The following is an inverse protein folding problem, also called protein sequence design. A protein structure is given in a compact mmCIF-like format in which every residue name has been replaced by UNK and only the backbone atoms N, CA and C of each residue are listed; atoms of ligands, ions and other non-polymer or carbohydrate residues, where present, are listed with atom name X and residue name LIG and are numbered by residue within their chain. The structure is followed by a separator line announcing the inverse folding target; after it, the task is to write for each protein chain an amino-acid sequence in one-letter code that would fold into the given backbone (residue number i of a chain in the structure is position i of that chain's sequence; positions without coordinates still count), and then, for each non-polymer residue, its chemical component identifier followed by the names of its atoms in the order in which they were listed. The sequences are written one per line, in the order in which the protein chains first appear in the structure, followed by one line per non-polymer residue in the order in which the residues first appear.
data_IF_627436348101
#
_entry.id   IF_627436348101
#
_cell.length_a   1.000
_cell.length_b   1.000
_cell.length_c   1.000
_cell.angle_alpha   90.00
_cell.angle_beta   90.00
_cell.angle_gamma   90.00
#
_symmetry.space_group_name_H-M   'P 1'
#
loop_
_entity.id
_entity.type
_entity.pdbx_description
1 polymer ?
#
# COMPACT_ATOMS: atom_id res chain seq x y z
N UNK A 1 -4.37 -12.50 -3.09
CA UNK A 1 -4.11 -11.37 -1.74
C UNK A 1 -3.08 -10.91 -1.08
N UNK A 2 -2.47 -11.45 -0.84
CA UNK A 2 -1.48 -11.57 0.07
C UNK A 2 -0.68 -9.85 -0.42
N UNK A 3 0.43 -9.64 -1.74
CA UNK A 3 0.75 -8.55 -2.10
C UNK A 3 -0.07 -7.10 -1.89
N UNK A 4 -1.78 -7.23 -2.16
CA UNK A 4 -2.28 -6.40 -1.84
C UNK A 4 -2.13 -5.73 -0.19
N UNK A 5 -2.15 -7.02 0.27
CA UNK A 5 -2.12 -6.31 2.19
C UNK A 5 -0.63 -6.05 2.42
N UNK A 6 0.24 -6.34 1.63
CA UNK A 6 1.78 -5.93 2.13
C UNK A 6 1.79 -4.54 1.67
N UNK A 7 1.22 -4.20 0.45
CA UNK A 7 1.27 -2.84 0.15
C UNK A 7 0.63 -1.89 1.19
N UNK A 8 -0.42 -2.31 1.62
CA UNK A 8 -1.00 -1.19 1.92
C UNK A 8 -0.28 -1.49 4.08
N UNK A 9 -0.34 -2.27 4.41
CA UNK A 9 0.63 -2.66 5.51
C UNK A 9 2.21 -1.76 5.47
N UNK A 10 3.24 -1.99 4.12
CA UNK A 10 3.95 -0.83 3.92
C UNK A 10 3.45 0.25 4.16
N UNK A 11 2.87 1.16 3.63
CA UNK A 11 1.85 2.00 4.13
C UNK A 11 1.35 2.34 6.00
N UNK A 12 0.49 1.57 5.93
CA UNK A 12 0.82 1.90 7.20
C UNK A 12 1.68 2.02 8.71
N UNK A 13 2.66 1.40 8.38
CA UNK A 13 4.00 0.62 8.83
C UNK A 13 5.02 2.57 8.88
N UNK A 14 5.19 2.62 7.80
CA UNK A 14 5.40 4.19 7.05
C UNK A 14 4.70 5.78 7.54
N UNK A 15 3.84 5.15 7.75
CA UNK A 15 2.50 6.39 8.43
C UNK A 15 2.84 7.41 7.27
N UNK A 16 2.17 6.23 6.64
CA UNK A 16 1.97 7.05 5.11
C UNK A 16 0.02 7.06 4.83
N UNK A 17 -0.59 8.24 5.76
CA UNK A 17 -1.60 8.37 5.74
C UNK A 17 -2.03 9.26 5.31
N UNK A 18 -1.66 10.33 4.40
CA UNK A 18 -1.87 11.74 4.26
C UNK A 18 -1.33 11.93 2.62
N UNK A 19 -1.83 13.32 2.16
CA UNK A 19 -1.23 13.64 1.01
C UNK A 19 -0.20 14.05 0.59
N UNK A 20 0.59 14.58 1.84
CA UNK A 20 2.00 15.12 2.58
C UNK A 20 3.00 14.20 3.46
N UNK A 21 2.39 13.03 4.21
CA UNK A 21 2.82 11.84 4.23
C UNK A 21 2.56 10.45 3.23
N UNK A 22 3.34 10.15 1.87
CA UNK A 22 2.84 8.89 1.02
C UNK A 22 4.34 8.67 0.32
N UNK A 23 4.49 7.86 0.21
CA UNK A 23 5.08 7.09 -0.50
C UNK A 23 4.95 6.62 -2.38
N UNK A 24 6.36 6.51 -2.80
CA UNK A 24 6.36 6.72 -4.49
C UNK A 24 6.01 5.22 -4.47
N UNK A 25 6.20 4.29 -5.79
CA UNK A 25 5.83 3.15 -5.94
C UNK A 25 7.53 2.43 -5.89
N UNK A 26 8.69 3.12 -6.06
CA UNK A 26 9.82 3.13 -5.53
C UNK A 26 10.26 2.72 -4.00
N UNK A 27 9.95 3.49 -3.41
CA UNK A 27 9.68 3.40 -1.89
C UNK A 27 9.33 2.39 -1.77
N UNK A 28 7.71 1.51 -1.80
CA UNK A 28 6.95 0.37 -2.02
C UNK A 28 7.83 -0.79 -2.30
N UNK A 29 8.25 -0.53 -3.44
CA UNK A 29 9.31 -1.40 -4.07
C UNK A 29 9.89 -2.19 -3.08
N UNK A 30 11.05 -0.93 -2.86
CA UNK A 30 12.33 -1.21 -1.72
C UNK A 30 11.73 -1.83 -0.41
N UNK A 31 10.80 -1.38 0.07
CA UNK A 31 10.44 -1.98 1.20
C UNK A 31 9.31 -3.21 0.72
N UNK A 32 8.87 -3.69 0.10
CA UNK A 32 8.67 -5.27 -0.01
C UNK A 32 9.73 -6.11 -0.09
N UNK A 33 10.91 -5.51 -0.97
CA UNK A 33 12.09 -6.86 -1.21
C UNK A 33 12.91 -6.81 0.15
N UNK A 34 12.99 -5.99 0.99
CA UNK A 34 12.88 -5.78 2.38
C UNK A 34 12.43 -6.79 3.18
N UNK A 35 11.18 -7.10 3.02
CA UNK A 35 10.17 -7.92 3.44
C UNK A 35 10.53 -9.65 3.10
N UNK A 36 11.49 -9.42 2.07
CA UNK A 36 11.90 -10.80 1.76
C UNK A 36 10.60 -10.78 0.15
N UNK A 37 9.76 -10.22 -0.22
CA UNK A 37 8.90 -10.22 -1.31
C UNK A 37 9.33 -9.53 -2.48
N UNK A 38 9.87 -10.33 -3.85
CA UNK A 38 10.59 -9.98 -4.84
C UNK A 38 9.12 -9.74 -6.17
N UNK A 39 8.92 -8.66 -6.21
CA UNK A 39 7.62 -8.37 -7.41
C UNK A 39 8.37 -7.80 -8.39
N UNK A 40 7.60 -8.40 -9.85
CA UNK A 40 7.92 -7.13 -10.60
C UNK A 40 7.44 -5.55 -10.63
N UNK A 41 8.33 -4.29 -10.96
CA UNK A 41 7.37 -3.48 -11.43
C UNK A 41 6.00 -3.10 -11.42
N UNK A 42 5.75 -3.67 -12.58
CA UNK A 42 4.66 -3.30 -13.37
C UNK A 42 3.44 -4.50 -12.35
N UNK A 43 3.76 -5.11 -11.77
CA UNK A 43 2.65 -5.89 -10.97
C UNK A 43 2.59 -5.32 -9.19
N UNK A 44 3.79 -4.53 -8.77
CA UNK A 44 3.48 -3.53 -7.46
C UNK A 44 2.56 -2.40 -8.40
N UNK A 45 2.76 -1.94 -9.48
CA UNK A 45 1.65 -0.99 -9.94
C UNK A 45 0.70 -0.92 -10.45
N UNK A 46 0.45 -2.23 -11.16
CA UNK A 46 -0.84 -2.50 -10.84
C UNK A 46 -1.86 -2.91 -10.03
N UNK A 47 -1.24 -3.11 -8.51
CA UNK A 47 -1.79 -3.91 -7.54
C UNK A 47 -2.05 -2.86 -6.72
N UNK A 48 -0.74 -1.34 -6.98
CA UNK A 48 -1.48 0.03 -6.40
C UNK A 48 -2.31 0.35 -6.97
N UNK A 49 -2.68 0.52 -8.25
CA UNK A 49 -3.61 0.67 -9.10
C UNK A 49 -5.12 0.33 -8.86
N UNK A 50 -4.87 -0.75 -8.72
CA UNK A 50 -6.52 -2.04 -7.76
C UNK A 50 -6.30 -1.55 -6.56
N UNK A 51 -5.82 -1.25 -5.70
CA UNK A 51 -6.12 -0.37 -4.47
C UNK A 51 -6.71 1.15 -4.62
N UNK A 52 -5.94 1.70 -5.68
CA UNK A 52 -6.58 2.73 -5.59
C UNK A 52 -7.86 2.90 -6.12
N UNK A 53 -8.59 2.32 -7.50
CA UNK A 53 -9.85 2.03 -7.68
C UNK A 53 -10.52 1.64 -6.41
N UNK A 54 -10.38 0.47 -6.07
CA UNK A 54 -11.03 0.42 -4.66
C UNK A 54 -11.39 1.08 -3.49
N UNK A 55 -10.44 2.01 -3.19
CA UNK A 55 -11.05 3.60 -2.28
C UNK A 55 -9.63 3.14 -1.32
N UNK A 56 -9.18 2.24 -0.61
CA UNK A 56 -8.20 1.93 0.02
C UNK A 56 -6.70 2.98 0.12
N UNK A 57 -6.52 3.21 -1.34
CA UNK A 57 -4.94 4.04 -1.47
C UNK A 57 -5.67 4.98 -2.11
N UNK A 58 -5.11 6.58 -1.97
CA UNK A 58 -4.92 7.66 -2.60
C UNK A 58 -3.94 8.09 -2.97
N UNK A 59 -3.69 8.89 -4.19
CA UNK A 59 -2.63 9.49 -4.61
C UNK A 59 -1.98 10.82 -3.64
N UNK A 60 -1.00 11.06 -3.08
CA UNK A 60 -0.48 12.01 -2.47
C UNK A 60 0.08 13.23 -3.43
N UNK A 61 0.90 14.29 -2.47
CA UNK A 61 1.47 14.88 -3.11
C UNK A 61 3.05 14.27 -4.10
N UNK A 62 3.15 15.06 -5.08
CA UNK A 62 4.12 14.30 -6.53
C UNK A 62 5.60 14.82 -5.59
N UNK A 63 6.34 13.61 -5.05
CA UNK A 63 7.61 13.51 -4.91
C UNK A 63 8.49 13.69 -6.33
N UNK A 64 9.25 14.96 -7.05
CA UNK A 64 9.91 15.01 -8.74
C UNK A 64 8.77 14.65 -9.06
N UNK A 65 8.58 13.91 -9.98
CA UNK A 65 7.90 13.17 -11.45
C UNK A 65 7.31 12.08 -10.85
N UNK A 66 7.48 11.90 -9.98
CA UNK A 66 6.40 9.96 -9.17
C UNK A 66 5.17 10.81 -8.72
N UNK A 67 4.46 9.62 -9.04
CA UNK A 67 3.13 9.90 -7.99
C UNK A 67 3.92 9.07 -6.53
N UNK A 68 2.98 9.86 -5.39
CA UNK A 68 2.89 8.98 -4.44
C UNK A 68 1.39 8.54 -4.25
N UNK A 69 1.55 7.73 -2.83
CA UNK A 69 0.44 7.00 -2.56
C UNK A 69 0.21 7.09 -0.55
N UNK A 70 -0.41 6.89 -0.40
CA UNK A 70 -1.23 6.99 0.94
C UNK A 70 -2.42 6.12 1.31
N UNK A 71 -2.38 5.87 2.76
CA UNK A 71 -3.40 4.73 2.71
C UNK A 71 -4.93 5.68 3.50
N UNK A 72 -6.41 5.15 3.42
CA UNK A 72 -7.00 5.73 3.52
C UNK A 72 -7.59 5.04 4.64
N UNK A 73 -8.46 5.41 5.89
CA UNK A 73 -9.22 4.93 6.77
C UNK A 73 -9.95 3.80 6.38
N UNK A 74 -10.64 3.19 5.02
CA UNK A 74 -11.09 2.74 4.40
C UNK A 74 -10.19 1.10 4.56
N UNK A 75 -9.11 1.65 3.43
CA UNK A 75 -8.28 0.64 3.51
C UNK A 75 -7.04 0.26 4.96
N UNK A 76 -7.36 1.28 6.61
CA UNK A 76 -6.99 0.36 7.09
C UNK A 76 -8.42 -0.01 7.93
N UNK A 77 -9.37 -0.19 7.65
CA UNK A 77 -11.01 -0.94 8.32
C UNK A 77 -10.97 -2.57 7.28
N UNK A 78 -10.69 -2.45 6.28
CA UNK A 78 -10.32 -3.45 5.31
C UNK A 78 -8.89 -4.49 5.63
N UNK A 79 -7.90 -3.89 6.37
CA UNK A 79 -6.62 -4.60 6.92
C UNK A 79 -7.06 -5.21 7.92
N UNK A 80 -7.84 -4.55 8.78
CA UNK A 80 -8.27 -5.18 10.56
C UNK A 80 -9.64 -6.67 9.78
N UNK A 81 -10.08 -6.03 8.91
CA UNK A 81 -11.32 -7.32 8.91
C UNK A 81 -10.43 -8.47 8.38
N UNK A 82 -9.41 -8.62 7.55
CA UNK A 82 -8.27 -9.01 6.77
C UNK A 82 -8.19 -10.16 7.99
N UNK A 83 -7.44 -9.39 9.71
CA UNK A 83 -6.22 -9.72 10.13
C UNK A 83 -7.84 -10.06 11.74
N UNK A 84 -8.66 -9.85 11.60
CA UNK A 84 -9.41 -10.34 12.45
C UNK A 84 -10.08 -11.61 12.20
N UNK A 85 -10.41 -12.11 11.07
CA UNK A 85 -10.45 -12.76 10.37
C UNK A 85 -9.78 -14.14 10.34
N UNK A 86 -8.67 -14.03 10.64
CA UNK A 86 -7.34 -14.97 11.14
C UNK A 86 -7.43 -15.41 12.51
N UNK A 87 -7.99 -14.85 13.10
CA UNK A 87 -8.09 -15.15 14.77
C UNK A 87 -9.56 -15.86 14.96
N UNK A 88 -10.06 -16.67 14.35
CA UNK A 88 -11.32 -16.97 13.96
C UNK A 88 -11.00 -18.98 13.01
N UNK A 89 -10.06 -19.34 13.07
CA UNK A 89 -9.49 -21.01 12.13
C UNK A 89 -9.32 -21.76 12.80
#
# INVERSE_FOLDING_TARGET
MRIMYSILNILYTNKAQSKLYALTQKDIEEALIADGEKWCERTVYNKIRALVKQGYVKEGLRKSNSNTFYLTSEGIEWMKEVEGDTENE
#
